data_IF_842482190951
#
_entry.id   IF_842482190951
#
_cell.length_a   1.000
_cell.length_b   1.000
_cell.length_c   1.000
_cell.angle_alpha   90.00
_cell.angle_beta   90.00
_cell.angle_gamma   90.00
#
_symmetry.space_group_name_H-M   'P 1'
#
loop_
_entity.id
_entity.type
_entity.pdbx_description
1 polymer ?
#
# COMPACT_ATOMS: atom_id res chain seq x y z
N UNK A 1 17.40 12.00 30.02
CA UNK A 1 17.90 10.87 30.24
C UNK A 1 17.67 9.92 29.02
N UNK A 2 18.90 9.05 28.15
CA UNK A 2 18.86 8.27 27.09
C UNK A 2 17.53 7.38 27.33
N UNK A 3 16.92 7.42 26.45
CA UNK A 3 16.17 5.91 26.95
C UNK A 3 16.22 4.65 26.51
N UNK A 4 16.70 3.88 27.36
CA UNK A 4 16.75 2.39 27.02
C UNK A 4 16.04 1.56 25.44
N UNK A 5 16.08 1.86 24.36
CA UNK A 5 15.46 0.90 23.88
C UNK A 5 15.16 -0.27 23.54
N UNK A 6 13.77 -0.77 24.41
CA UNK A 6 13.21 -1.79 24.34
C UNK A 6 12.96 -2.72 23.08
N UNK A 7 13.15 -3.76 23.01
CA UNK A 7 13.55 -4.66 22.15
C UNK A 7 11.44 -4.47 21.25
N UNK A 8 10.65 -3.99 22.14
CA UNK A 8 9.25 -3.69 21.35
C UNK A 8 8.91 -3.04 21.27
N UNK A 9 9.23 -1.86 20.81
CA UNK A 9 8.42 -0.54 20.49
C UNK A 9 7.41 -0.21 19.63
N UNK A 10 7.66 -1.63 18.68
CA UNK A 10 6.78 -1.56 17.38
C UNK A 10 5.11 -2.68 18.06
N UNK A 11 4.15 -2.20 17.92
CA UNK A 11 2.89 -2.83 18.56
C UNK A 11 2.70 -3.80 17.41
N UNK A 12 2.56 -5.30 18.03
CA UNK A 12 2.12 -6.17 17.09
C UNK A 12 0.54 -5.84 16.42
N UNK A 13 0.33 -5.98 14.90
CA UNK A 13 -0.79 -5.97 14.47
C UNK A 13 -1.72 -6.78 14.74
N UNK A 14 -3.03 -6.61 14.85
CA UNK A 14 -3.80 -7.83 15.10
C UNK A 14 -4.34 -7.96 13.61
N UNK A 15 -4.37 -9.22 12.92
CA UNK A 15 -5.05 -9.25 11.70
C UNK A 15 -6.42 -8.63 11.72
N UNK A 16 -7.13 -8.17 10.42
CA UNK A 16 -8.46 -7.85 9.98
C UNK A 16 -9.41 -9.11 10.58
N UNK A 17 -10.40 -8.85 10.95
CA UNK A 17 -11.46 -9.35 11.60
C UNK A 17 -12.52 -10.02 10.53
N UNK A 18 -12.25 -9.97 8.77
CA UNK A 18 -12.71 -10.51 8.04
C UNK A 18 -12.00 -11.75 7.29
N UNK A 19 -10.75 -10.80 6.84
CA UNK A 19 -9.93 -11.58 5.95
C UNK A 19 -9.00 -12.41 6.86
N UNK A 20 -8.67 -12.15 8.43
CA UNK A 20 -7.94 -12.27 8.71
C UNK A 20 -6.75 -12.32 8.69
N UNK A 21 -6.48 -11.52 7.91
CA UNK A 21 -4.63 -10.59 7.51
C UNK A 21 -4.76 -9.72 7.88
N UNK A 22 -2.91 -9.61 8.31
CA UNK A 22 -2.19 -8.61 8.53
C UNK A 22 -2.06 -7.69 7.49
N UNK A 23 -2.10 -7.94 5.94
CA UNK A 23 -1.87 -6.80 5.17
C UNK A 23 -3.42 -6.18 4.41
N UNK A 24 -4.30 -6.37 5.09
CA UNK A 24 -5.31 -6.40 4.83
C UNK A 24 -5.64 -5.11 6.39
N UNK A 25 -5.11 -5.04 7.41
CA UNK A 25 -5.06 -4.28 8.79
C UNK A 25 -3.91 -3.52 7.73
N UNK A 26 -3.23 -3.43 7.58
CA UNK A 26 -2.48 -2.28 7.42
C UNK A 26 -2.78 -1.26 6.73
N UNK A 27 -3.83 -2.11 5.13
CA UNK A 27 -4.04 -1.03 4.06
C UNK A 27 -5.21 -0.27 5.01
N UNK A 28 -5.83 -0.65 5.65
CA UNK A 28 -7.17 -0.36 6.45
C UNK A 28 -6.27 1.12 7.66
N UNK A 29 -5.11 1.01 8.12
CA UNK A 29 -4.41 1.59 8.96
C UNK A 29 -3.95 3.05 8.22
N UNK A 30 -3.35 2.40 6.67
CA UNK A 30 -2.82 3.56 5.96
C UNK A 30 -3.76 4.18 5.24
N UNK A 31 -5.14 3.68 5.54
CA UNK A 31 -6.34 4.34 4.32
C UNK A 31 -7.17 5.43 5.70
N UNK A 32 -7.08 5.19 6.89
CA UNK A 32 -7.60 5.58 7.92
C UNK A 32 -7.36 7.66 8.08
N UNK A 33 -8.47 8.34 8.19
CA UNK A 33 -8.03 9.26 8.48
C UNK A 33 -8.59 9.85 9.75
N UNK A 34 -8.15 10.92 10.92
CA UNK A 34 -8.56 11.38 11.79
C UNK A 34 -8.97 10.12 12.76
N UNK A 35 -8.36 9.36 12.74
CA UNK A 35 -8.84 8.25 13.84
C UNK A 35 -10.37 7.13 13.51
N UNK A 36 -10.76 7.17 12.42
CA UNK A 36 -11.77 6.96 11.57
C UNK A 36 -11.79 5.71 11.44
N UNK A 37 -11.59 4.24 12.31
CA UNK A 37 -11.13 3.36 11.96
C UNK A 37 -12.41 2.61 11.54
N UNK A 38 -13.60 2.33 11.56
CA UNK A 38 -14.81 1.85 11.02
C UNK A 38 -14.76 2.48 9.73
N UNK A 39 -14.58 3.69 9.89
CA UNK A 39 -15.08 4.23 7.84
C UNK A 39 -14.07 3.48 7.00
N UNK A 40 -12.55 3.41 7.83
CA UNK A 40 -11.85 2.72 6.81
C UNK A 40 -11.66 1.60 6.65
N UNK A 41 -12.38 0.96 7.21
CA UNK A 41 -12.58 -0.49 7.68
C UNK A 41 -13.64 -0.98 6.44
N UNK A 42 -14.85 -0.21 6.48
CA UNK A 42 -15.99 -0.53 5.28
C UNK A 42 -15.37 0.29 3.53
N UNK A 43 -14.97 1.23 3.67
CA UNK A 43 -14.55 0.96 2.45
C UNK A 43 -13.53 0.51 2.15
N UNK A 44 -12.38 0.01 2.64
CA UNK A 44 -11.73 -0.93 2.19
C UNK A 44 -12.05 -2.82 1.93
N UNK A 45 -13.37 -3.10 2.48
CA UNK A 45 -13.62 -4.11 2.66
C UNK A 45 -14.58 -3.79 1.70
N UNK A 46 -15.40 -2.81 1.09
CA UNK A 46 -16.19 -2.59 0.15
C UNK A 46 -15.31 -2.82 -1.42
N UNK A 47 -14.11 -1.98 -1.03
CA UNK A 47 -12.68 -2.14 -2.50
C UNK A 47 -12.49 -3.30 -2.81
N UNK A 48 -12.35 -4.14 -1.71
CA UNK A 48 -11.72 -5.99 -1.87
C UNK A 48 -12.90 -6.34 -2.61
N UNK A 49 -14.33 -6.42 -2.41
CA UNK A 49 -15.53 -6.89 -3.10
C UNK A 49 -15.45 -6.96 -4.25
N UNK A 50 -15.23 -5.42 -4.62
CA UNK A 50 -15.61 -4.62 -5.66
C UNK A 50 -14.02 -5.06 -6.71
N UNK A 51 -13.55 -4.87 -6.47
CA UNK A 51 -12.07 -5.54 -7.00
C UNK A 51 -12.14 -7.16 -7.41
N UNK A 52 -12.57 -7.49 -6.58
CA UNK A 52 -12.64 -8.91 -6.78
C UNK A 52 -13.85 -9.38 -7.72
N UNK A 53 -14.75 -8.93 -7.84
CA UNK A 53 -16.27 -9.20 -8.51
C UNK A 53 -15.36 -8.01 -9.69
N UNK A 54 -15.32 -7.28 -10.26
CA UNK A 54 -14.72 -7.05 -11.10
C UNK A 54 -13.76 -8.08 -12.05
N UNK A 55 -12.72 -8.34 -11.46
CA UNK A 55 -12.05 -9.64 -11.96
C UNK A 55 -12.56 -10.59 -11.93
N UNK A 56 -13.52 -11.05 -11.63
CA UNK A 56 -14.40 -12.29 -11.66
C UNK A 56 -13.71 -13.60 -10.53
N UNK A 57 -13.20 -12.81 -9.40
CA UNK A 57 -12.64 -13.74 -8.71
C UNK A 57 -13.14 -13.75 -7.54
N UNK A 58 -13.40 -15.16 -6.81
CA UNK A 58 -13.97 -15.38 -5.65
C UNK A 58 -12.98 -15.15 -4.49
N UNK A 59 -11.85 -15.11 -4.29
CA UNK A 59 -11.12 -14.70 -3.26
C UNK A 59 -10.72 -13.06 -3.57
N UNK A 60 -11.51 -12.64 -2.57
CA UNK A 60 -10.94 -10.73 -2.60
C UNK A 60 -9.29 -11.01 -2.07
N UNK A 61 -8.92 -11.56 -0.90
CA UNK A 61 -7.26 -11.64 -0.78
C UNK A 61 -6.73 -11.82 -1.63
N UNK A 62 -6.79 -12.98 -2.49
CA UNK A 62 -5.76 -13.21 -3.36
C UNK A 62 -5.17 -11.92 -4.47
N UNK A 63 -6.76 -11.72 -5.02
CA UNK A 63 -6.69 -9.99 -5.58
C UNK A 63 -6.14 -9.26 -4.93
N UNK A 64 -6.17 -9.08 -4.35
CA UNK A 64 -5.29 -8.18 -2.96
C UNK A 64 -3.89 -8.56 -3.07
N UNK A 65 -3.12 -9.60 -2.51
CA UNK A 65 -1.97 -10.02 -2.58
C UNK A 65 -1.43 -9.59 -3.78
N UNK A 66 -1.96 -9.99 -4.70
CA UNK A 66 -1.41 -9.90 -6.15
C UNK A 66 -1.16 -8.24 -6.49
N UNK A 67 -2.18 -7.80 -6.28
CA UNK A 67 -1.80 -6.33 -6.08
C UNK A 67 -0.60 -5.47 -6.08
N UNK A 68 -0.72 -6.09 -4.72
CA UNK A 68 0.48 -5.19 -3.75
C UNK A 68 1.81 -5.97 -4.12
N UNK A 69 1.98 -7.15 -4.15
CA UNK A 69 3.00 -7.70 -5.11
C UNK A 69 3.34 -6.86 -6.07
N UNK A 70 2.48 -6.82 -7.22
CA UNK A 70 2.89 -5.89 -8.56
C UNK A 70 3.36 -4.64 -8.25
N UNK A 71 2.99 -3.97 -7.17
CA UNK A 71 3.47 -2.51 -6.98
C UNK A 71 4.11 -2.59 -6.20
N UNK A 72 5.02 -3.42 -5.28
CA UNK A 72 5.98 -3.67 -4.45
C UNK A 72 7.24 -3.39 -5.13
N UNK A 73 7.95 -2.30 -4.65
CA UNK A 73 9.35 -2.33 -5.40
C UNK A 73 10.49 -2.90 -4.94
N UNK A 74 11.64 -3.33 -5.73
CA UNK A 74 12.53 -4.22 -5.35
C UNK A 74 13.58 -3.12 -4.74
N UNK A 75 13.59 -1.52 -5.52
CA UNK A 75 14.73 -1.07 -5.29
C UNK A 75 14.05 0.32 -4.66
N UNK A 76 14.80 1.26 -3.22
CA UNK A 76 14.58 2.78 -2.82
C UNK A 76 15.17 3.40 -3.47
N UNK A 77 15.25 4.45 -4.03
CA UNK A 77 16.51 5.56 -4.50
C UNK A 77 16.47 6.39 -3.35
N UNK A 78 17.25 6.67 -2.84
CA UNK A 78 18.51 7.66 -1.38
C UNK A 78 18.87 8.43 -2.23
N UNK A 79 18.96 10.08 -1.88
CA UNK A 79 19.69 11.26 -2.27
C UNK A 79 20.79 11.42 -1.71
N UNK A 80 22.13 11.13 -2.34
CA UNK A 80 23.24 11.58 -1.55
C UNK A 80 24.08 12.56 -2.27
N UNK A 81 24.52 13.23 -1.01
CA UNK A 81 25.26 14.23 -2.16
C UNK A 81 26.56 14.40 -1.78
N UNK A 82 27.21 14.47 -2.82
CA UNK A 82 28.94 14.01 -3.35
C UNK A 82 29.42 14.93 -4.08
N UNK A 83 30.40 15.70 -3.95
CA UNK A 83 30.94 16.95 -4.09
C UNK A 83 30.64 17.92 -4.62
N UNK A 84 29.41 18.11 -4.09
CA UNK A 84 28.63 19.53 -4.23
C UNK A 84 27.68 18.59 -5.18
N UNK A 85 27.43 17.60 -5.67
CA UNK A 85 26.66 17.06 -6.57
C UNK A 85 25.36 16.69 -5.66
N UNK A 86 24.06 16.41 -6.41
CA UNK A 86 23.15 15.37 -5.46
C UNK A 86 22.90 14.34 -6.15
N UNK A 87 22.98 12.99 -6.09
CA UNK A 87 23.18 11.85 -6.63
C UNK A 87 21.88 11.09 -6.09
N UNK A 88 21.22 10.70 -7.03
CA UNK A 88 19.68 9.45 -6.33
C UNK A 88 20.96 8.12 -6.62
N UNK A 89 20.54 7.48 -5.80
CA UNK A 89 21.39 5.74 -4.99
C UNK A 89 20.48 4.44 -5.15
N UNK A 90 20.08 3.91 -6.25
CA UNK A 90 18.93 3.14 -5.55
C UNK A 90 20.01 2.13 -4.38
N UNK A 91 19.11 1.34 -3.64
CA UNK A 91 18.99 0.53 -2.27
C UNK A 91 18.54 -0.21 -2.69
N UNK A 92 18.22 -1.51 -2.43
CA UNK A 92 17.94 -2.69 -2.63
C UNK A 92 16.72 -2.60 -1.13
N UNK A 93 15.50 -3.12 -0.89
CA UNK A 93 14.40 -2.77 0.20
C UNK A 93 13.82 -4.33 0.62
N UNK A 94 13.58 -4.90 1.19
CA UNK A 94 12.41 -6.43 1.40
C UNK A 94 11.95 -5.84 2.52
N UNK A 95 10.60 -6.95 2.48
CA UNK A 95 9.66 -6.62 3.86
C UNK A 95 8.73 -5.52 4.43
N UNK A 96 9.45 -5.14 5.33
CA UNK A 96 8.23 -3.89 5.61
C UNK A 96 8.34 -2.69 4.81
N UNK A 97 9.57 -2.76 4.41
CA UNK A 97 9.74 -1.61 3.38
C UNK A 97 9.13 -1.45 2.27
N UNK A 98 9.16 -2.64 1.51
CA UNK A 98 8.46 -2.77 0.45
C UNK A 98 7.10 -2.75 0.61
N UNK A 99 6.60 -2.88 1.68
CA UNK A 99 5.06 -2.51 2.18
C UNK A 99 4.54 -1.80 2.23
N UNK A 100 5.35 -0.66 2.91
CA UNK A 100 5.27 0.31 3.11
C UNK A 100 4.95 1.84 1.98
N UNK A 101 6.01 1.05 1.07
CA UNK A 101 5.74 1.64 -0.55
C UNK A 101 4.46 1.40 -1.37
N UNK A 102 4.36 -0.07 -0.95
CA UNK A 102 3.33 -0.23 -1.99
C UNK A 102 2.28 0.31 -1.63
N UNK A 103 1.71 0.35 -0.07
CA UNK A 103 0.72 1.26 0.72
C UNK A 103 0.22 2.31 0.38
N UNK A 104 1.38 3.25 0.53
CA UNK A 104 1.49 4.01 0.63
C UNK A 104 1.48 5.01 -1.21
N UNK A 105 1.62 4.34 -2.20
CA UNK A 105 1.18 4.56 -3.43
C UNK A 105 0.34 4.17 -3.59
N UNK A 106 -0.87 3.02 -3.27
CA UNK A 106 -1.92 2.40 -3.67
C UNK A 106 -2.82 3.73 -3.30
N UNK A 107 -2.73 3.82 -1.77
CA UNK A 107 -3.98 4.74 -1.10
C UNK A 107 -3.37 6.36 -2.14
N UNK A 108 -2.27 7.14 -2.06
CA UNK A 108 -1.82 8.14 -2.78
C UNK A 108 -2.98 8.33 -4.13
N UNK A 109 -2.59 7.06 -4.91
CA UNK A 109 -3.31 7.14 -5.91
C UNK A 109 -4.67 7.09 -5.57
N UNK A 110 -5.32 6.12 -4.93
CA UNK A 110 -6.54 6.25 -4.65
C UNK A 110 -7.44 7.60 -4.45
N UNK A 111 -6.76 8.17 -3.61
CA UNK A 111 -6.35 9.60 -3.15
C UNK A 111 -6.87 10.90 -4.35
N UNK A 112 -5.87 10.82 -5.78
CA UNK A 112 -5.72 11.24 -6.21
C UNK A 112 -6.74 11.32 -7.00
N UNK A 113 -7.95 10.09 -7.32
CA UNK A 113 -8.93 10.71 -8.15
C UNK A 113 -9.89 11.16 -7.21
N UNK A 114 -11.08 11.49 -7.89
CA UNK A 114 -11.96 12.50 -7.50
C UNK A 114 -13.26 12.15 -8.56
N UNK A 115 -14.26 12.72 -8.03
CA UNK A 115 -15.58 12.33 -8.34
C UNK A 115 -16.44 10.62 -8.09
N UNK A 116 -15.59 10.17 -6.82
CA UNK A 116 -16.37 8.51 -6.84
C UNK A 116 -16.04 8.58 -5.39
N UNK A 117 -16.77 8.03 -4.79
CA UNK A 117 -16.64 7.44 -3.10
C UNK A 117 -14.66 6.55 -3.22
N UNK A 118 -14.39 6.68 -2.16
CA UNK A 118 -13.26 6.46 -1.95
C UNK A 118 -12.74 4.98 -2.37
N UNK A 119 -13.77 4.00 -1.91
CA UNK A 119 -13.89 2.52 -1.98
C UNK A 119 -14.00 2.80 -3.51
N UNK A 120 -14.72 2.95 -4.20
CA UNK A 120 -14.61 2.75 -5.61
C UNK A 120 -13.40 3.83 -6.17
N UNK A 121 -12.52 4.08 -5.58
CA UNK A 121 -11.47 4.76 -6.30
C UNK A 121 -10.08 4.17 -5.80
N UNK A 122 -10.31 3.15 -4.89
CA UNK A 122 -9.20 2.17 -4.33
C UNK A 122 -9.52 0.92 -5.25
N UNK A 123 -10.77 0.52 -5.05
CA UNK A 123 -11.11 -0.75 -5.80
C UNK A 123 -10.62 -0.48 -7.12
N UNK A 124 -10.29 0.36 -8.03
CA UNK A 124 -10.13 0.60 -9.16
C UNK A 124 -8.60 0.87 -9.54
N UNK A 125 -8.12 0.80 -8.42
CA UNK A 125 -6.50 0.79 -8.32
C UNK A 125 -6.23 -0.29 -7.85
N UNK A 126 -6.77 -1.22 -7.11
CA UNK A 126 -6.67 -3.13 -7.38
C UNK A 126 -6.72 -3.21 -8.14
N UNK A 127 -7.74 -3.38 -9.12
CA UNK A 127 -7.91 -3.52 -9.97
C UNK A 127 -6.76 -3.55 -11.48
N UNK A 128 -6.34 -2.24 -11.69
CA UNK A 128 -5.18 -1.87 -12.06
C UNK A 128 -4.20 -1.98 -11.78
N UNK A 129 -3.41 -2.18 -10.50
CA UNK A 129 -2.67 -3.12 -9.76
C UNK A 129 -2.08 -4.42 -10.42
N UNK A 130 -3.29 -4.90 -10.57
CA UNK A 130 -3.41 -6.63 -10.80
C UNK A 130 -3.59 -6.76 -12.38
N UNK A 131 -3.46 -5.85 -13.14
CA UNK A 131 -3.29 -5.97 -14.51
C UNK A 131 -1.80 -5.11 -14.42
N UNK A 132 -1.00 -4.81 -13.77
CA UNK A 132 0.10 -4.06 -14.00
C UNK A 132 0.12 -3.10 -14.69
N UNK A 133 -0.91 -1.81 -14.25
CA UNK A 133 -1.31 -0.43 -14.83
C UNK A 133 -2.13 0.71 -13.82
N UNK A 134 -2.05 1.09 -14.51
CA UNK A 134 -2.86 2.81 -12.72
C UNK A 134 -1.49 3.48 -12.56
N UNK A 135 -1.92 4.31 -11.69
CA UNK A 135 -1.31 5.30 -10.85
C UNK A 135 -0.11 4.30 -9.94
N UNK A 136 -0.26 3.85 -8.94
CA UNK A 136 0.40 2.81 -8.21
C UNK A 136 1.93 2.08 -8.84
N UNK A 137 1.14 1.57 -9.95
CA UNK A 137 1.84 1.05 -10.69
C UNK A 137 3.28 1.73 -11.55
N UNK A 138 2.66 2.83 -12.12
CA UNK A 138 3.47 3.75 -12.61
C UNK A 138 4.59 4.18 -12.17
N UNK A 139 4.11 4.17 -10.52
CA UNK A 139 5.13 5.07 -9.62
C UNK A 139 6.37 4.02 -9.53
N UNK A 140 5.89 2.86 -9.29
CA UNK A 140 6.72 1.55 -9.10
C UNK A 140 7.82 1.66 -9.88
N UNK A 141 7.06 1.55 -11.68
CA UNK A 141 8.08 1.78 -12.84
C UNK A 141 9.14 2.71 -12.66
N UNK A 142 8.59 3.76 -12.42
CA UNK A 142 9.69 5.47 -12.66
C UNK A 142 10.44 5.30 -11.27
N UNK A 143 10.31 4.97 -10.45
CA UNK A 143 11.17 4.47 -9.18
C UNK A 143 12.07 3.63 -9.68
N UNK A 144 12.22 2.45 -11.11
CA UNK A 144 12.81 1.60 -10.36
C UNK A 144 13.91 2.28 -12.22
N UNK A 145 13.17 3.06 -12.52
CA UNK A 145 14.70 3.80 -13.50
C UNK A 145 15.71 4.60 -13.36
#
# INVERSE_FOLDING_TARGET
>A
MPRKVTKKLQRQLQPDRKYQSILVQRLINKSMLNGKKLAAERAVYDALAQAAKTLKSEEPLEVFEKAINNISPAFEVKSRRVGGANYQIPFPIQGHRQQHFAFTWLVQAARSKSGMPYSKRLATEIVDACNETGIAFKKKEDTHK
#
